data_IF_307938320013
#
_entry.id   IF_307938320013
#
_cell.length_a   1.000
_cell.length_b   1.000
_cell.length_c   1.000
_cell.angle_alpha   90.00
_cell.angle_beta   90.00
_cell.angle_gamma   90.00
#
_symmetry.space_group_name_H-M   'P 1'
#
loop_
_entity.id
_entity.type
_entity.pdbx_description
1 polymer ?
#
# COMPACT_ATOMS: atom_id res chain seq x y z
N UNK A 1 -2.55 16.42 -24.35
CA UNK A 1 -1.21 16.13 -24.21
C UNK A 1 -1.01 14.77 -23.33
N UNK A 2 -0.13 13.97 -23.89
CA UNK A 2 0.46 12.82 -23.00
C UNK A 2 -0.34 11.86 -22.03
N UNK A 3 -1.01 11.25 -22.63
CA UNK A 3 -1.36 9.65 -21.87
C UNK A 3 0.48 9.05 -22.04
N UNK A 4 1.11 9.46 -20.37
CA UNK A 4 2.07 8.69 -20.88
C UNK A 4 1.53 6.99 -20.78
N UNK A 5 2.22 6.02 -21.67
CA UNK A 5 2.01 4.76 -21.49
C UNK A 5 2.45 4.37 -20.08
N UNK A 6 1.92 4.01 -19.37
CA UNK A 6 2.00 3.62 -18.14
C UNK A 6 3.52 2.15 -18.12
N UNK A 7 4.08 1.99 -17.13
CA UNK A 7 5.24 0.89 -17.21
C UNK A 7 4.07 -0.15 -17.54
N UNK A 8 4.64 -1.32 -18.07
CA UNK A 8 4.48 -2.68 -18.61
C UNK A 8 4.08 -3.45 -17.11
N UNK A 9 2.74 -4.17 -17.25
CA UNK A 9 2.44 -5.02 -15.62
C UNK A 9 3.87 -5.68 -15.23
N UNK A 10 3.86 -5.26 -13.77
CA UNK A 10 5.16 -6.27 -12.95
C UNK A 10 4.37 -7.67 -12.64
N UNK A 11 3.35 -7.90 -13.48
CA UNK A 11 2.66 -9.24 -12.94
C UNK A 11 3.23 -10.08 -14.27
N UNK A 12 3.94 -11.38 -13.75
CA UNK A 12 4.39 -12.26 -14.27
C UNK A 12 4.12 -13.58 -13.88
N UNK A 13 4.22 -14.81 -14.24
CA UNK A 13 3.92 -16.29 -13.97
C UNK A 13 4.98 -16.97 -13.04
N UNK A 14 4.62 -17.30 -11.73
CA UNK A 14 5.59 -17.90 -11.06
C UNK A 14 5.71 -19.32 -10.94
N UNK A 15 6.63 -20.07 -11.19
CA UNK A 15 6.18 -21.89 -11.63
C UNK A 15 6.47 -22.21 -9.91
N UNK A 16 7.15 -21.62 -9.06
CA UNK A 16 7.43 -22.10 -7.54
C UNK A 16 6.87 -22.67 -6.12
N UNK A 17 5.82 -21.39 -6.57
CA UNK A 17 4.79 -21.54 -5.62
C UNK A 17 3.50 -22.24 -5.26
N UNK A 18 3.13 -22.35 -6.52
CA UNK A 18 2.21 -23.99 -6.44
C UNK A 18 2.36 -24.55 -7.46
N UNK A 19 2.05 -25.78 -7.73
CA UNK A 19 1.94 -26.98 -8.89
C UNK A 19 1.80 -26.16 -10.20
N UNK A 20 1.08 -25.27 -10.64
CA UNK A 20 1.01 -24.82 -11.67
C UNK A 20 1.17 -23.42 -11.85
N UNK A 21 1.55 -22.89 -12.67
CA UNK A 21 1.86 -21.69 -12.99
C UNK A 21 0.99 -20.95 -12.36
N UNK A 22 1.59 -19.54 -11.87
CA UNK A 22 0.38 -18.80 -10.89
C UNK A 22 0.44 -17.07 -11.44
N UNK A 23 0.17 -16.23 -11.65
CA UNK A 23 0.31 -14.88 -12.03
C UNK A 23 0.55 -14.24 -10.36
N UNK A 24 1.46 -13.75 -10.48
CA UNK A 24 2.13 -12.46 -9.40
C UNK A 24 3.19 -11.35 -9.82
N UNK A 25 2.86 -10.54 -8.79
CA UNK A 25 3.28 -9.09 -8.59
C UNK A 25 4.94 -9.19 -8.26
N UNK A 26 5.49 -9.76 -8.77
CA UNK A 26 7.34 -10.19 -7.71
C UNK A 26 7.99 -8.77 -7.90
N UNK A 27 9.00 -8.58 -7.26
CA UNK A 27 10.02 -7.78 -7.17
C UNK A 27 10.65 -7.77 -8.88
N UNK A 28 11.34 -6.64 -9.29
CA UNK A 28 11.78 -7.25 -10.95
C UNK A 28 13.51 -7.53 -9.99
N UNK A 29 14.12 -8.52 -10.88
CA UNK A 29 15.33 -9.04 -11.21
C UNK A 29 16.61 -7.57 -10.59
N UNK A 30 16.46 -6.28 -10.93
CA UNK A 30 17.35 -5.60 -10.64
C UNK A 30 16.75 -5.28 -8.87
N UNK A 31 15.97 -5.18 -8.87
CA UNK A 31 15.31 -4.80 -7.21
C UNK A 31 15.96 -6.02 -6.08
N UNK A 32 15.34 -7.36 -6.61
CA UNK A 32 16.15 -8.83 -5.97
C UNK A 32 17.79 -8.16 -5.82
N UNK A 33 18.12 -8.28 -6.49
CA UNK A 33 19.80 -7.63 -6.60
C UNK A 33 19.86 -6.56 -5.76
N UNK A 34 19.22 -5.51 -5.61
CA UNK A 34 19.45 -4.71 -4.90
C UNK A 34 19.45 -5.08 -3.00
N UNK A 35 18.06 -5.76 -3.22
CA UNK A 35 17.99 -6.06 -1.66
C UNK A 35 18.51 -7.20 -1.09
N UNK A 36 18.79 -8.15 -2.29
CA UNK A 36 20.27 -9.45 -1.90
C UNK A 36 21.38 -7.95 -1.14
N UNK A 37 22.03 -7.67 -2.20
CA UNK A 37 22.89 -7.01 -2.10
C UNK A 37 22.93 -6.07 -0.75
N UNK A 38 21.61 -5.33 -0.08
CA UNK A 38 21.15 -4.82 1.27
C UNK A 38 21.32 -6.11 2.09
N UNK A 39 21.28 -7.47 2.06
CA UNK A 39 20.77 -8.24 2.93
C UNK A 39 22.19 -8.56 3.24
N UNK A 40 23.64 -8.29 2.34
CA UNK A 40 24.67 -9.03 3.03
C UNK A 40 25.65 -7.75 3.00
N UNK A 41 25.32 -6.73 3.30
CA UNK A 41 25.79 -5.26 3.64
C UNK A 41 26.37 -5.32 4.99
N UNK A 42 25.28 -5.81 5.69
CA UNK A 42 25.52 -5.86 7.72
C UNK A 42 25.08 -7.34 7.95
N UNK A 43 25.80 -7.92 8.70
CA UNK A 43 25.99 -9.57 9.22
C UNK A 43 24.51 -9.57 9.71
N UNK A 44 24.21 -8.87 10.64
CA UNK A 44 22.50 -8.16 11.08
C UNK A 44 21.60 -8.60 10.54
N UNK A 45 21.82 -8.48 9.29
CA UNK A 45 20.26 -8.21 8.12
C UNK A 45 20.56 -9.15 7.28
N UNK A 46 21.24 -10.35 7.24
CA UNK A 46 21.15 -11.78 6.82
C UNK A 46 20.21 -12.95 7.60
N UNK A 47 19.43 -12.09 8.69
CA UNK A 47 18.23 -13.35 9.43
C UNK A 47 17.16 -12.46 8.48
N UNK A 48 17.25 -11.17 8.32
CA UNK A 48 16.07 -10.44 8.35
C UNK A 48 15.21 -10.98 7.14
N UNK A 49 13.82 -11.33 7.25
CA UNK A 49 12.89 -11.19 6.53
C UNK A 49 12.92 -9.94 5.39
N UNK A 50 12.65 -10.28 4.14
CA UNK A 50 12.38 -9.88 2.84
C UNK A 50 11.48 -8.38 3.20
N UNK A 51 10.71 -8.47 3.97
CA UNK A 51 9.61 -7.42 4.13
C UNK A 51 10.03 -6.33 4.98
N UNK A 52 11.54 -6.44 5.96
CA UNK A 52 12.20 -5.45 6.97
C UNK A 52 13.50 -5.11 5.77
N UNK A 53 13.87 -5.92 4.76
CA UNK A 53 14.85 -5.44 3.56
C UNK A 53 14.09 -4.24 2.98
N UNK A 54 12.73 -4.37 1.98
CA UNK A 54 12.30 -3.72 1.63
C UNK A 54 12.07 -2.64 2.42
N UNK A 55 11.53 -2.28 3.06
CA UNK A 55 11.13 -1.32 4.51
C UNK A 55 12.78 -0.83 4.79
N UNK A 56 13.61 -1.16 4.89
CA UNK A 56 15.44 -0.51 4.75
C UNK A 56 15.43 0.33 3.75
N UNK A 57 15.52 -0.28 2.59
CA UNK A 57 15.83 0.19 1.54
C UNK A 57 14.80 1.60 1.39
N UNK A 58 13.31 1.23 1.28
CA UNK A 58 12.57 2.40 0.67
C UNK A 58 12.57 3.62 1.59
N UNK A 59 12.86 3.30 3.03
CA UNK A 59 13.05 3.87 4.15
C UNK A 59 14.15 5.02 4.00
N UNK A 60 15.91 4.36 3.78
CA UNK A 60 16.51 5.30 3.22
C UNK A 60 16.35 6.24 2.06
N UNK A 61 15.99 5.75 0.57
CA UNK A 61 15.45 6.49 -0.46
C UNK A 61 14.35 7.10 0.15
N UNK A 62 13.70 7.13 1.04
CA UNK A 62 12.34 8.86 1.51
C UNK A 62 13.59 10.02 2.08
N UNK A 63 14.25 8.80 3.21
CA UNK A 63 14.91 9.95 4.11
C UNK A 63 15.57 10.62 3.09
N UNK A 64 16.52 10.41 2.31
CA UNK A 64 17.62 10.68 1.63
C UNK A 64 16.71 11.94 0.87
N UNK A 65 15.29 11.42 0.02
CA UNK A 65 14.81 12.60 -0.72
C UNK A 65 13.98 13.66 0.26
N UNK A 66 14.07 13.47 1.55
CA UNK A 66 13.73 14.50 2.78
C UNK A 66 14.18 15.20 2.79
N UNK A 67 15.55 14.74 2.30
CA UNK A 67 16.64 15.59 2.93
C UNK A 67 17.06 15.61 4.57
N UNK A 68 16.75 14.54 5.64
CA UNK A 68 16.94 14.37 6.58
C UNK A 68 17.98 13.87 6.85
N UNK A 69 18.38 14.38 8.00
CA UNK A 69 20.37 13.59 8.69
C UNK A 69 20.23 12.52 9.26
N UNK A 70 20.98 11.62 8.55
CA UNK A 70 21.06 10.61 10.03
C UNK A 70 21.32 11.15 11.24
N UNK A 71 20.57 10.23 11.94
CA UNK A 71 20.45 10.79 13.53
C UNK A 71 19.92 11.72 13.68
N UNK A 72 19.15 12.33 12.91
CA UNK A 72 18.17 13.41 13.05
C UNK A 72 16.80 12.99 13.80
N UNK A 73 15.86 13.53 14.70
CA UNK A 73 14.98 12.90 15.25
C UNK A 73 13.77 12.92 14.76
N UNK A 74 13.06 11.88 14.11
CA UNK A 74 11.84 11.74 13.72
C UNK A 74 11.17 10.03 14.07
N UNK A 75 9.88 10.24 14.32
CA UNK A 75 9.30 8.89 14.31
C UNK A 75 9.19 8.18 13.16
N UNK A 76 9.05 6.85 13.59
CA UNK A 76 8.75 5.40 12.41
C UNK A 76 7.58 4.68 12.70
N UNK A 77 6.71 4.70 11.46
CA UNK A 77 5.37 3.81 11.67
C UNK A 77 5.41 3.27 9.90
N UNK A 78 6.12 2.18 9.85
CA UNK A 78 5.93 1.37 8.80
C UNK A 78 5.36 -0.26 9.23
N UNK A 79 4.20 -0.63 8.60
CA UNK A 79 2.92 -1.31 8.65
C UNK A 79 3.31 -2.73 7.82
N UNK A 80 2.97 -3.76 8.24
CA UNK A 80 2.34 -4.43 7.60
C UNK A 80 1.41 -5.60 7.85
N UNK A 81 0.51 -6.09 6.96
CA UNK A 81 -0.34 -7.18 6.83
C UNK A 81 0.03 -8.35 7.94
N UNK A 82 0.65 -9.00 6.98
CA UNK A 82 1.13 -10.47 7.29
C UNK A 82 2.97 -10.25 8.12
N UNK A 83 3.93 -9.45 7.87
CA UNK A 83 4.83 -9.55 9.05
C UNK A 83 6.10 -10.41 7.75
N UNK A 84 7.00 -10.77 8.75
CA UNK A 84 7.85 -11.74 8.62
C UNK A 84 7.49 -12.90 7.81
N UNK A 85 6.66 -13.17 6.69
CA UNK A 85 5.48 -14.45 6.71
C UNK A 85 6.51 -15.54 6.47
N UNK A 86 7.77 -15.24 5.48
CA UNK A 86 8.49 -16.21 4.94
C UNK A 86 9.18 -16.88 5.97
N UNK A 87 9.88 -16.01 7.24
CA UNK A 87 10.47 -16.46 8.29
C UNK A 87 9.79 -17.28 9.43
N UNK A 88 8.56 -16.90 9.15
CA UNK A 88 7.68 -17.37 9.86
C UNK A 88 7.33 -19.06 9.65
N UNK A 89 6.92 -19.02 8.36
CA UNK A 89 6.24 -20.72 7.61
C UNK A 89 7.86 -21.17 8.18
N UNK A 90 8.96 -20.43 7.64
CA UNK A 90 10.21 -21.69 7.73
C UNK A 90 10.63 -22.15 9.37
N UNK A 91 10.30 -21.33 9.98
CA UNK A 91 10.66 -21.69 11.88
C UNK A 91 9.43 -22.55 12.30
N UNK A 92 8.39 -22.36 11.54
CA UNK A 92 7.28 -23.47 11.91
C UNK A 92 7.34 -25.00 11.38
N UNK A 93 8.07 -24.55 10.23
CA UNK A 93 8.36 -25.84 9.43
C UNK A 93 9.30 -26.70 10.28
N UNK A 94 10.90 -25.94 10.83
CA UNK A 94 11.22 -26.19 11.70
C UNK A 94 10.90 -26.80 12.82
N UNK A 95 10.26 -26.34 13.27
CA UNK A 95 10.22 -26.71 14.99
C UNK A 95 9.17 -27.98 14.96
N UNK A 96 7.98 -28.01 13.09
CA UNK A 96 7.16 -29.28 12.98
C UNK A 96 8.39 -30.55 12.88
N UNK A 97 9.53 -30.37 12.26
CA UNK A 97 10.16 -31.25 12.02
C UNK A 97 10.89 -31.91 13.41
N UNK A 98 11.64 -30.77 13.84
CA UNK A 98 12.79 -30.85 14.77
C UNK A 98 12.42 -30.88 16.07
N UNK A 99 11.19 -30.81 16.56
CA UNK A 99 10.83 -30.24 17.84
C UNK A 99 11.51 -28.43 18.81
N UNK A 100 12.01 -28.38 18.12
CA UNK A 100 12.34 -27.15 18.86
C UNK A 100 12.64 -25.76 17.77
N UNK A 101 12.30 -24.30 18.55
CA UNK A 101 12.90 -23.52 18.07
C UNK A 101 14.28 -22.68 17.64
N UNK A 102 14.65 -22.45 16.37
CA UNK A 102 16.01 -21.30 16.40
C UNK A 102 16.02 -20.48 17.91
N UNK A 103 16.98 -19.96 18.08
CA UNK A 103 17.52 -18.64 18.87
C UNK A 103 16.79 -17.53 18.12
N UNK A 104 16.76 -17.01 16.90
CA UNK A 104 16.39 -16.02 16.48
C UNK A 104 14.93 -16.28 15.91
N UNK A 105 14.42 -17.26 15.98
CA UNK A 105 12.79 -16.67 15.44
C UNK A 105 11.85 -16.54 16.02
N UNK A 106 11.73 -16.41 17.63
CA UNK A 106 11.20 -15.01 17.65
C UNK A 106 10.98 -13.10 17.37
N UNK A 107 12.67 -13.27 17.88
CA UNK A 107 12.66 -12.04 17.60
C UNK A 107 12.49 -11.21 15.87
N UNK A 108 12.75 -11.99 15.33
CA UNK A 108 12.99 -12.13 13.92
C UNK A 108 11.44 -12.12 12.90
N UNK A 109 10.53 -13.05 13.60
CA UNK A 109 9.03 -12.85 13.58
C UNK A 109 8.36 -11.67 14.16
N UNK A 110 8.46 -11.06 14.95
CA UNK A 110 7.78 -10.23 15.68
C UNK A 110 7.54 -9.15 14.74
N UNK A 111 5.93 -8.58 14.74
CA UNK A 111 5.55 -7.54 13.79
C UNK A 111 6.24 -5.95 13.96
N UNK A 112 6.71 -5.59 15.29
CA UNK A 112 7.39 -4.81 15.59
C UNK A 112 8.70 -4.09 15.18
N UNK A 113 8.78 -5.89 14.42
CA UNK A 113 10.19 -5.68 13.93
C UNK A 113 11.22 -4.95 12.86
N UNK A 114 9.60 -4.69 12.06
CA UNK A 114 10.13 -3.93 10.56
C UNK A 114 10.39 -2.33 11.20
N UNK A 115 9.35 -1.56 11.72
CA UNK A 115 9.51 -0.06 11.88
C UNK A 115 11.08 0.15 13.22
N UNK A 116 11.30 -0.94 13.68
CA UNK A 116 12.40 -1.13 14.94
C UNK A 116 13.96 -0.80 14.30
N UNK A 117 13.77 -2.28 13.04
CA UNK A 117 15.00 -2.32 11.99
C UNK A 117 15.34 -0.99 11.47
N UNK A 118 14.32 -0.64 10.81
CA UNK A 118 14.23 1.03 10.33
C UNK A 118 15.09 2.01 11.13
N UNK A 119 14.01 2.52 12.17
CA UNK A 119 14.50 3.07 13.19
C UNK A 119 16.60 3.08 14.06
N UNK A 120 16.33 1.88 14.23
CA UNK A 120 18.28 1.43 14.31
C UNK A 120 19.27 1.90 12.88
N UNK A 121 18.70 1.54 12.02
CA UNK A 121 19.45 1.76 10.42
C UNK A 121 19.72 3.13 10.24
N UNK A 122 18.63 4.13 10.54
CA UNK A 122 18.77 5.37 10.08
C UNK A 122 19.34 6.28 11.49
N UNK A 123 19.53 4.99 12.52
CA UNK A 123 19.52 6.43 13.73
C UNK A 123 18.55 7.22 14.40
N UNK A 124 17.28 7.24 14.08
CA UNK A 124 16.36 8.26 14.25
C UNK A 124 16.22 8.97 15.71
N UNK A 125 16.20 8.34 16.65
CA UNK A 125 16.09 8.12 17.99
C UNK A 125 14.59 8.72 18.45
N UNK A 126 13.42 8.99 17.56
CA UNK A 126 12.54 9.06 17.39
C UNK A 126 11.42 7.71 17.90
N UNK A 127 9.60 7.81 17.76
CA UNK A 127 9.19 7.09 18.42
C UNK A 127 9.23 6.20 17.47
N UNK A 128 8.92 4.47 17.44
CA UNK A 128 9.09 3.34 16.58
C UNK A 128 7.79 2.68 16.77
N UNK A 129 7.22 2.37 16.01
CA UNK A 129 5.81 1.26 16.00
C UNK A 129 5.82 0.67 14.66
N UNK A 130 4.91 -0.39 14.62
CA UNK A 130 4.50 -1.07 14.11
C UNK A 130 3.42 -1.60 13.66
N UNK A 131 2.24 -1.39 13.04
CA UNK A 131 0.56 -2.41 13.31
C UNK A 131 0.64 -2.80 12.17
N UNK A 132 -0.94 -3.82 12.34
CA UNK A 132 -1.46 -4.07 11.04
C UNK A 132 -3.33 -3.97 11.04
N UNK A 133 -3.57 -3.55 10.07
CA UNK A 133 -5.08 -2.92 9.81
C UNK A 133 -5.30 -4.02 8.50
N UNK A 134 -4.66 -4.86 8.32
CA UNK A 134 -4.92 -6.00 7.29
C UNK A 134 -4.25 -4.90 5.63
N UNK A 135 -5.30 -5.00 5.08
CA UNK A 135 -5.18 -3.70 3.56
C UNK A 135 -4.51 -2.49 3.25
N UNK A 136 -5.74 -1.86 4.82
CA UNK A 136 -5.45 -0.38 5.26
C UNK A 136 -4.57 0.01 5.62
N UNK A 137 -3.61 -1.19 6.03
CA UNK A 137 -2.15 -0.45 7.18
C UNK A 137 -1.23 0.67 7.08
N UNK A 138 -1.37 0.79 5.55
CA UNK A 138 0.04 1.61 5.47
C UNK A 138 -0.86 3.06 5.37
N UNK A 139 -2.10 3.25 4.66
CA UNK A 139 -3.05 4.79 5.07
C UNK A 139 -3.22 4.94 6.16
N UNK A 140 -3.95 3.74 7.51
CA UNK A 140 -3.78 4.05 8.40
C UNK A 140 -2.34 4.43 9.84
N UNK A 141 -1.31 4.13 8.83
CA UNK A 141 -0.09 4.17 9.23
C UNK A 141 0.39 6.40 9.38
N UNK A 142 -0.25 6.82 7.85
CA UNK A 142 -0.17 7.73 7.72
C UNK A 142 -1.29 8.75 8.99
N UNK A 143 -2.32 8.43 8.60
CA UNK A 143 -3.25 8.78 9.74
C UNK A 143 -2.82 8.52 11.80
N UNK A 144 -1.96 8.14 11.56
CA UNK A 144 -1.28 7.60 12.99
C UNK A 144 -0.25 9.03 13.05
N UNK A 145 0.59 9.11 11.92
CA UNK A 145 1.60 9.94 11.90
C UNK A 145 1.12 11.43 11.61
N UNK A 146 0.17 11.27 10.90
CA UNK A 146 -0.95 13.05 11.11
C UNK A 146 -0.65 13.04 12.62
N UNK A 147 -1.71 12.15 13.48
CA UNK A 147 -2.05 12.58 14.68
C UNK A 147 -0.89 12.92 15.60
N UNK A 148 -0.10 12.01 15.90
CA UNK A 148 1.30 12.38 16.59
C UNK A 148 2.11 13.95 15.99
N UNK A 149 1.90 13.97 14.64
CA UNK A 149 2.26 15.44 14.23
C UNK A 149 1.93 16.51 14.88
N UNK A 150 0.41 16.69 14.93
CA UNK A 150 -0.68 17.87 14.83
C UNK A 150 -0.58 17.50 16.80
N UNK A 151 -0.50 16.81 17.34
CA UNK A 151 -0.32 16.46 18.79
C UNK A 151 0.96 17.34 19.11
N UNK A 152 1.89 17.80 18.17
CA UNK A 152 2.96 18.03 19.06
C UNK A 152 3.98 17.23 19.27
N UNK A 153 3.82 15.88 19.50
CA UNK A 153 4.64 14.78 20.23
C UNK A 153 5.96 14.50 18.97
N UNK A 154 5.83 14.69 17.77
CA UNK A 154 6.85 14.69 17.31
C UNK A 154 6.89 15.45 15.94
N UNK A 155 7.80 15.99 14.86
CA UNK A 155 7.65 17.44 14.20
C UNK A 155 8.24 16.72 12.68
N UNK A 156 8.63 15.33 12.30
CA UNK A 156 8.86 14.60 11.37
C UNK A 156 8.34 13.14 11.88
N UNK A 157 8.02 12.34 10.48
CA UNK A 157 7.21 10.97 10.79
C UNK A 157 7.41 10.16 9.35
N UNK A 158 8.73 9.14 9.72
CA UNK A 158 8.86 8.47 8.33
C UNK A 158 7.49 7.12 8.62
N UNK A 159 6.54 7.35 7.49
CA UNK A 159 5.37 6.51 7.27
C UNK A 159 5.52 5.57 5.69
N UNK A 160 4.65 4.48 6.42
CA UNK A 160 5.15 3.39 4.91
C UNK A 160 4.56 2.38 5.28
N UNK A 161 4.20 1.17 4.39
CA UNK A 161 4.04 0.05 4.68
C UNK A 161 4.96 -1.00 3.48
N UNK A 162 5.13 -1.86 4.09
CA UNK A 162 5.97 -3.17 3.64
C UNK A 162 5.94 -4.61 3.70
N UNK A 163 5.73 -5.19 2.56
CA UNK A 163 4.94 -6.91 2.75
C UNK A 163 6.16 -7.68 1.38
N UNK A 164 5.93 -8.68 1.82
CA UNK A 164 6.57 -9.81 0.99
C UNK A 164 6.23 -11.42 1.45
N UNK A 165 5.04 -11.19 0.67
CA UNK A 165 3.63 -12.36 1.16
C UNK A 165 3.62 -13.93 0.17
N UNK A 166 4.44 -13.41 -0.88
CA UNK A 166 4.88 -14.32 -1.91
C UNK A 166 5.03 -15.36 -1.39
N UNK A 167 4.60 -16.46 -0.61
CA UNK A 167 4.67 -17.59 0.03
C UNK A 167 3.93 -19.30 -0.69
N UNK A 168 4.17 -19.83 -0.76
CA UNK A 168 3.41 -21.11 -1.19
C UNK A 168 2.48 -21.32 -0.29
N UNK A 169 2.24 -20.87 1.43
CA UNK A 169 0.93 -20.86 2.13
C UNK A 169 0.43 -20.32 2.04
N UNK A 170 0.53 -18.49 1.87
CA UNK A 170 -0.57 -17.01 1.67
C UNK A 170 -1.01 -17.50 0.62
N UNK A 171 0.01 -18.24 -0.56
CA UNK A 171 -1.05 -18.21 -2.34
C UNK A 171 -2.34 -19.44 -1.96
N UNK A 172 -1.96 -20.51 -1.06
CA UNK A 172 -3.17 -21.79 -0.86
C UNK A 172 -4.28 -20.85 -0.29
N UNK A 173 -4.06 -19.96 1.35
CA UNK A 173 -4.83 -19.19 1.91
C UNK A 173 -5.63 -18.45 0.73
N UNK A 174 -4.86 -17.70 0.10
CA UNK A 174 -5.52 -16.48 -0.79
C UNK A 174 -6.83 -17.94 -1.86
N UNK A 175 -6.12 -18.59 -2.42
CA UNK A 175 -6.72 -19.60 -3.66
C UNK A 175 -8.06 -19.91 -2.73
N UNK A 176 -7.45 -20.67 -1.36
CA UNK A 176 -8.81 -21.32 -0.52
C UNK A 176 -10.15 -20.39 -0.16
N UNK A 177 -9.70 -18.68 -0.10
CA UNK A 177 -10.76 -17.89 -0.53
C UNK A 177 -11.42 -17.68 -1.70
N UNK A 178 -10.92 -17.98 -3.03
CA UNK A 178 -11.86 -18.23 -4.27
C UNK A 178 -11.83 -16.73 -4.67
N UNK A 179 -10.81 -16.16 -4.43
CA UNK A 179 -10.59 -15.13 -5.18
C UNK A 179 -9.10 -14.43 -6.15
N UNK A 180 -8.06 -15.86 -5.69
CA UNK A 180 -7.00 -15.37 -6.69
C UNK A 180 -7.35 -15.65 -7.99
N UNK A 181 -6.66 -14.82 -9.24
CA UNK A 181 -7.25 -14.54 -10.55
C UNK A 181 -6.42 -16.01 -11.19
N UNK A 182 -7.46 -16.89 -12.18
CA UNK A 182 -7.08 -17.59 -13.02
C UNK A 182 -6.89 -16.92 -14.23
N UNK A 183 -7.10 -15.33 -14.56
CA UNK A 183 -6.67 -14.95 -16.34
C UNK A 183 -5.42 -15.50 -16.21
N UNK A 184 -5.25 -15.02 -17.73
CA UNK A 184 -3.86 -15.49 -18.30
C UNK A 184 -3.60 -13.77 -18.45
N UNK A 185 -1.97 -13.89 -18.82
CA UNK A 185 -1.36 -12.36 -19.49
C UNK A 185 -1.85 -12.06 -20.29
N UNK A 186 -1.69 -9.98 -20.64
CA UNK A 186 -1.06 -9.65 -20.28
C UNK A 186 -2.09 -8.97 -18.59
N UNK A 187 -3.22 -9.39 -18.34
CA UNK A 187 -3.50 -8.52 -17.23
C UNK A 187 -4.64 -9.56 -16.53
N UNK A 188 -4.06 -10.31 -15.49
CA UNK A 188 -4.69 -11.59 -14.33
C UNK A 188 -5.19 -10.36 -13.70
N UNK A 189 -5.22 -9.34 -13.03
CA UNK A 189 -5.43 -8.72 -12.26
C UNK A 189 -6.16 -7.61 -12.93
N UNK A 190 -7.68 -7.73 -12.43
CA UNK A 190 -8.21 -6.74 -13.51
C UNK A 190 -9.65 -5.61 -12.62
N UNK A 191 -9.12 -4.97 -11.51
CA UNK A 191 -9.44 -3.84 -10.73
C UNK A 191 -10.42 -2.90 -11.67
N UNK A 192 -11.59 -2.78 -10.72
CA UNK A 192 -12.13 -1.54 -11.94
C UNK A 192 -13.10 -2.55 -13.37
N UNK A 193 -12.87 -3.33 -13.21
CA UNK A 193 -14.01 -4.51 -14.58
C UNK A 193 -14.73 -4.73 -14.15
N UNK A 194 -15.87 -4.04 -14.18
CA UNK A 194 -17.12 -4.29 -13.57
C UNK A 194 -17.97 -5.92 -14.73
N UNK A 195 -17.55 -5.71 -15.30
CA UNK A 195 -17.75 -7.13 -16.64
C UNK A 195 -17.29 -8.41 -16.47
N UNK A 196 -16.07 -8.19 -15.76
CA UNK A 196 -15.60 -9.56 -15.09
C UNK A 196 -16.40 -10.63 -14.92
N UNK A 197 -15.83 -11.82 -14.68
CA UNK A 197 -16.96 -12.86 -14.46
C UNK A 197 -16.74 -13.50 -13.15
N UNK A 198 -15.32 -13.85 -13.45
CA UNK A 198 -14.58 -14.50 -11.99
C UNK A 198 -13.94 -13.28 -11.07
N UNK A 199 -13.42 -13.33 -9.96
CA UNK A 199 -12.99 -12.79 -8.84
C UNK A 199 -11.09 -13.16 -9.85
N UNK A 200 -10.99 -11.73 -9.91
CA UNK A 200 -9.25 -11.29 -10.67
C UNK A 200 -7.89 -10.66 -9.92
N UNK A 201 -8.15 -11.50 -8.04
CA UNK A 201 -7.52 -10.80 -7.53
C UNK A 201 -5.53 -11.13 -7.63
N UNK A 202 -4.73 -10.93 -7.79
CA UNK A 202 -3.06 -11.13 -7.94
C UNK A 202 -2.22 -10.47 -6.89
N UNK A 203 -2.01 -11.12 -6.10
CA UNK A 203 -0.77 -10.99 -5.10
C UNK A 203 0.29 -10.81 -5.56
N UNK A 204 0.96 -9.78 -4.77
CA UNK A 204 2.01 -8.32 -4.66
C UNK A 204 2.94 -8.57 -3.56
N UNK A 205 4.14 -7.94 -4.18
CA UNK A 205 5.03 -7.91 -3.05
C UNK A 205 5.67 -6.76 -3.14
N UNK A 206 5.91 -5.76 -1.83
CA UNK A 206 6.94 -4.03 -2.03
C UNK A 206 6.56 -3.76 -1.09
N UNK A 207 7.44 -2.36 -0.77
CA UNK A 207 7.13 -1.23 -0.06
C UNK A 207 7.31 0.54 -0.46
N UNK A 208 6.73 1.16 0.14
CA UNK A 208 7.07 2.23 0.09
C UNK A 208 7.25 3.54 1.33
N UNK A 209 7.99 4.47 1.76
CA UNK A 209 8.17 4.95 2.60
C UNK A 209 8.08 6.24 2.37
N UNK A 210 7.69 7.73 2.98
CA UNK A 210 7.27 8.69 3.00
C UNK A 210 7.84 9.18 4.29
N UNK A 211 8.15 11.02 3.98
CA UNK A 211 8.74 11.47 5.18
C UNK A 211 7.23 12.49 5.10
N UNK A 212 6.66 12.63 6.46
CA UNK A 212 5.87 13.76 6.51
C UNK A 212 6.09 14.55 8.07
N UNK A 213 5.95 15.86 7.48
CA UNK A 213 6.30 17.05 8.14
C UNK A 213 5.13 17.77 8.99
N UNK A 214 5.05 18.57 9.84
CA UNK A 214 3.63 18.87 10.58
C UNK A 214 3.47 20.67 9.22
N UNK A 215 4.86 21.55 9.22
CA UNK A 215 5.33 22.37 8.69
C UNK A 215 5.46 21.84 7.21
N UNK A 216 4.67 23.27 6.39
CA UNK A 216 4.86 23.28 4.86
C UNK A 216 6.20 23.98 4.39
N UNK A 217 6.94 23.37 3.55
CA UNK A 217 8.09 23.94 2.98
C UNK A 217 8.46 23.64 1.90
N UNK A 218 9.32 24.37 1.14
CA UNK A 218 9.81 24.51 -0.48
C UNK A 218 10.08 23.25 -0.86
N UNK A 219 9.51 22.35 -1.92
CA UNK A 219 9.57 21.17 -2.27
C UNK A 219 9.04 20.03 -1.57
N UNK A 220 8.29 20.27 -0.99
CA UNK A 220 6.72 19.42 -0.41
C UNK A 220 6.06 19.10 -2.03
N UNK A 221 5.88 17.85 -1.87
CA UNK A 221 5.93 16.54 -3.06
C UNK A 221 4.10 16.53 -3.28
N UNK A 222 3.59 16.83 -1.98
CA UNK A 222 1.85 16.85 -1.60
C UNK A 222 1.54 16.87 0.04
N UNK A 223 0.59 17.40 0.34
CA UNK A 223 0.04 17.76 1.12
C UNK A 223 -1.08 16.55 1.65
N UNK A 224 -1.20 16.22 2.69
CA UNK A 224 -2.39 15.38 3.14
C UNK A 224 -3.23 16.84 3.84
N UNK A 225 -4.64 16.80 3.24
CA UNK A 225 -5.53 17.93 3.67
C UNK A 225 -6.53 17.15 4.01
N UNK A 226 -6.91 15.93 4.14
CA UNK A 226 -8.23 15.37 4.92
C UNK A 226 -8.13 13.85 5.13
N UNK A 227 -8.13 13.34 6.16
CA UNK A 227 -8.36 11.63 6.48
C UNK A 227 -9.61 11.65 6.99
N UNK A 228 -10.58 10.46 6.78
CA UNK A 228 -11.41 10.00 7.63
C UNK A 228 -11.20 8.11 7.61
N UNK A 229 -11.75 7.70 8.86
CA UNK A 229 -11.84 6.64 8.70
C UNK A 229 -13.19 5.91 9.70
N UNK A 230 -13.57 4.62 9.26
CA UNK A 230 -14.17 4.14 9.50
C UNK A 230 -14.41 2.29 9.72
N UNK A 231 -15.45 1.75 10.36
CA UNK A 231 -15.78 0.47 10.95
C UNK A 231 -16.84 0.15 10.84
N UNK A 232 -17.47 -0.69 9.74
CA UNK A 232 -18.53 -0.89 9.45
C UNK A 232 -18.31 -2.36 10.55
N UNK A 233 -20.10 -3.08 11.11
CA UNK A 233 -20.55 -3.85 11.37
C UNK A 233 -20.68 -4.82 10.43
N UNK A 234 -19.82 -6.18 10.53
CA UNK A 234 -19.97 -7.38 9.20
C UNK A 234 -20.82 -8.24 9.64
N UNK A 235 -21.70 -8.84 8.98
CA UNK A 235 -22.03 -10.21 8.80
C UNK A 235 -21.22 -11.53 8.80
N UNK A 236 -20.19 -11.01 7.66
CA UNK A 236 -19.11 -12.34 7.58
C UNK A 236 -17.60 -11.37 7.46
N UNK A 237 -16.64 -12.28 8.18
CA UNK A 237 -15.42 -11.28 8.97
C UNK A 237 -14.61 -10.88 7.50
N UNK A 238 -14.80 -11.44 6.06
CA UNK A 238 -14.22 -11.39 4.78
C UNK A 238 -14.76 -10.55 3.97
N UNK A 239 -15.87 -9.89 4.14
CA UNK A 239 -16.98 -9.52 2.87
C UNK A 239 -17.22 -8.27 3.41
N UNK A 240 -17.30 -7.10 2.86
CA UNK A 240 -18.35 -5.87 3.02
C UNK A 240 -19.59 -5.65 2.99
N UNK A 241 -20.09 -4.88 3.21
CA UNK A 241 -21.82 -5.06 2.56
C UNK A 241 -21.63 -4.17 1.48
N UNK A 242 -22.96 -4.44 0.53
CA UNK A 242 -22.83 -4.36 -0.70
C UNK A 242 -22.72 -2.91 -1.45
N UNK A 243 -23.26 -1.91 -0.19
CA UNK A 243 -22.92 -0.49 -0.42
C UNK A 243 -22.17 0.01 0.41
N UNK A 244 -20.77 -0.72 0.57
CA UNK A 244 -19.92 -0.32 1.42
C UNK A 244 -19.33 0.84 2.34
N UNK A 245 -20.58 0.60 3.59
CA UNK A 245 -20.82 1.95 4.32
C UNK A 245 -19.76 2.78 4.68
N UNK A 246 -18.66 1.39 5.25
CA UNK A 246 -17.63 2.00 6.32
C UNK A 246 -16.48 2.62 5.25
N UNK A 247 -16.40 2.64 4.01
CA UNK A 247 -16.38 3.56 2.69
C UNK A 247 -16.54 4.92 2.53
N UNK A 248 -18.07 4.40 2.42
CA UNK A 248 -18.97 6.53 2.36
C UNK A 248 -18.60 7.00 3.38
N UNK A 249 -18.52 6.14 4.50
CA UNK A 249 -18.36 7.43 6.10
C UNK A 249 -16.92 7.65 6.22
N UNK A 250 -15.82 7.15 5.54
CA UNK A 250 -14.28 7.05 5.58
C UNK A 250 -14.12 8.39 4.52
N UNK A 251 -15.13 8.47 3.32
CA UNK A 251 -14.53 9.30 2.18
C UNK A 251 -15.67 10.83 2.92
N UNK A 252 -16.49 10.48 3.43
CA UNK A 252 -17.14 11.69 3.94
C UNK A 252 -16.70 12.28 5.04
N UNK A 253 -16.29 11.60 5.85
CA UNK A 253 -15.03 12.40 6.89
C UNK A 253 -13.48 13.36 6.24
N UNK A 254 -13.16 12.09 5.20
CA UNK A 254 -11.65 12.66 4.61
C UNK A 254 -12.24 14.17 3.88
N UNK A 255 -13.46 13.99 3.39
CA UNK A 255 -13.83 15.52 2.43
C UNK A 255 -13.98 16.23 3.53
N UNK A 256 -15.10 16.31 5.02
CA UNK A 256 -15.27 17.26 5.82
C UNK A 256 -14.16 17.72 6.18
N UNK A 257 -13.35 16.80 7.22
CA UNK A 257 -11.90 17.41 7.28
C UNK A 257 -10.61 18.15 6.44
N UNK A 258 -10.81 17.85 4.93
CA UNK A 258 -9.87 19.09 4.14
C UNK A 258 -11.02 20.41 3.45
N UNK A 259 -12.57 20.27 4.03
CA UNK A 259 -13.42 21.87 4.07
C UNK A 259 -14.11 21.25 2.31
N UNK A 260 -14.17 20.51 1.99
CA UNK A 260 -15.07 19.60 0.33
C UNK A 260 -14.62 19.93 -1.07
N UNK A 261 -12.92 19.42 -0.71
CA UNK A 261 -12.75 20.54 -2.15
C UNK A 261 -13.43 19.34 -3.61
N UNK A 262 -12.86 20.25 -4.59
CA UNK A 262 -13.65 18.95 -5.65
C UNK A 262 -12.45 18.11 -5.82
N UNK A 263 -12.78 16.70 -5.70
CA UNK A 263 -11.58 15.63 -5.71
C UNK A 263 -11.57 14.87 -7.49
N UNK A 264 -10.63 15.41 -8.12
CA UNK A 264 -9.99 15.17 -9.72
C UNK A 264 -10.35 13.31 -10.09
N UNK A 265 -9.59 12.81 -8.89
CA UNK A 265 -9.21 11.39 -8.72
C UNK A 265 -9.44 10.45 -7.69
N UNK A 266 -9.80 9.58 -7.78
CA UNK A 266 -9.99 8.72 -6.73
C UNK A 266 -8.99 7.37 -7.36
N UNK A 267 -7.96 6.96 -6.40
CA UNK A 267 -7.25 5.53 -6.50
C UNK A 267 -8.12 5.26 -5.97
N UNK A 268 -8.87 3.50 -6.01
CA UNK A 268 -9.25 2.70 -5.58
C UNK A 268 -8.65 2.22 -4.85
N UNK A 269 -9.60 1.47 -3.54
CA UNK A 269 -8.89 -0.49 -2.90
C UNK A 269 -8.89 -1.17 -4.02
N UNK A 270 -10.41 -1.44 -5.00
CA UNK A 270 -10.53 -2.67 -5.73
C UNK A 270 -9.34 -3.51 -5.62
N UNK A 271 -9.78 -4.35 -5.56
CA UNK A 271 -8.34 -5.60 -5.72
C UNK A 271 -8.84 -6.65 -6.71
N UNK A 272 -9.50 -6.27 -7.52
CA UNK A 272 -10.31 -7.24 -8.66
C UNK A 272 -11.04 -8.21 -8.68
N UNK A 273 -12.13 -8.30 -7.00
CA UNK A 273 -12.60 -9.20 -6.70
C UNK A 273 -14.20 -8.52 -7.26
N UNK A 274 -15.46 -9.75 -7.56
CA UNK A 274 -16.27 -9.02 -7.83
C UNK A 274 -17.09 -8.04 -6.57
N UNK A 275 -17.08 -8.41 -5.84
CA UNK A 275 -18.28 -8.53 -4.88
C UNK A 275 -17.42 -6.78 -3.94
N UNK A 276 -16.24 -6.93 -3.98
CA UNK A 276 -15.43 -5.53 -2.95
C UNK A 276 -15.53 -4.54 -4.31
N UNK A 277 -14.93 -4.91 -5.39
CA UNK A 277 -14.73 -3.65 -6.87
C UNK A 277 -16.31 -3.50 -6.86
N UNK A 278 -17.65 -3.99 -6.59
CA UNK A 278 -19.33 -3.54 -6.74
C UNK A 278 -19.58 -2.56 -5.50
N UNK A 279 -19.37 -2.85 -4.15
CA UNK A 279 -19.14 -2.32 -2.99
C UNK A 279 -18.09 -1.07 -3.09
N UNK A 280 -17.28 -1.11 -3.36
CA UNK A 280 -16.50 0.69 -3.53
C UNK A 280 -17.03 1.36 -4.76
N UNK A 281 -16.84 0.86 -5.59
CA UNK A 281 -17.88 1.91 -6.64
C UNK A 281 -19.64 2.15 -6.40
N UNK A 282 -19.89 1.19 -5.64
CA UNK A 282 -21.46 2.00 -4.94
C UNK A 282 -21.36 2.74 -3.94
N UNK A 283 -20.34 2.66 -3.31
CA UNK A 283 -19.45 3.83 -2.34
C UNK A 283 -19.51 5.24 -2.77
N UNK A 284 -18.77 5.52 -3.80
CA UNK A 284 -18.25 6.09 -4.57
C UNK A 284 -19.72 7.09 -5.01
N UNK A 285 -20.30 6.33 -5.88
CA UNK A 285 -21.57 6.64 -6.28
C UNK A 285 -22.31 7.48 -5.27
N UNK A 286 -22.32 7.15 -4.39
CA UNK A 286 -23.58 7.41 -3.02
C UNK A 286 -22.54 8.37 -2.52
N UNK A 287 -21.22 8.78 -2.82
CA UNK A 287 -20.72 9.76 -1.79
C UNK A 287 -20.86 11.22 -2.93
N UNK A 288 -20.13 11.04 -4.19
CA UNK A 288 -20.27 12.02 -5.24
C UNK A 288 -21.22 12.22 -6.25
N UNK A 289 -21.89 11.16 -6.20
CA UNK A 289 -23.37 11.57 -6.66
C UNK A 289 -22.62 12.04 -8.71
N UNK A 290 -23.60 12.56 -9.35
CA UNK A 290 -23.34 12.96 -10.66
C UNK A 290 -21.61 13.87 -10.82
N UNK A 291 -20.95 14.41 -9.82
CA UNK A 291 -19.78 14.98 -9.62
C UNK A 291 -18.49 14.07 -9.68
N UNK A 292 -18.95 12.78 -10.28
CA UNK A 292 -17.87 11.34 -10.04
C UNK A 292 -16.63 11.86 -10.80
N UNK A 293 -15.55 11.57 -9.89
CA UNK A 293 -14.32 11.85 -9.74
C UNK A 293 -13.55 10.77 -11.21
N UNK A 294 -12.80 11.06 -11.71
CA UNK A 294 -11.79 9.98 -12.64
C UNK A 294 -11.23 8.88 -11.55
N UNK A 295 -11.48 7.68 -12.00
CA UNK A 295 -11.62 6.31 -10.99
C UNK A 295 -10.13 5.75 -11.85
N UNK A 296 -9.15 5.43 -10.87
CA UNK A 296 -7.86 4.56 -11.39
C UNK A 296 -7.59 3.58 -10.00
N UNK A 297 -6.65 2.74 -10.56
CA UNK A 297 -6.08 1.35 -9.87
C UNK A 297 -4.34 1.42 -10.33
N UNK A 298 -3.70 0.66 -8.95
CA UNK A 298 -2.20 0.29 -9.54
C UNK A 298 -2.22 -0.91 -9.13
N UNK A 299 -3.32 -1.79 -9.00
CA UNK A 299 -2.90 -3.53 -8.58
C UNK A 299 -3.07 -4.22 -10.03
N UNK A 300 -3.34 -3.77 -10.89
CA UNK A 300 -3.52 -3.83 -11.88
C UNK A 300 -1.74 -4.54 -12.84
N UNK A 301 -1.22 -3.28 -11.85
CA UNK A 301 0.46 -3.49 -12.52
C UNK A 301 1.15 -4.21 -11.44
N UNK A 302 0.87 -4.31 -10.38
CA UNK A 302 1.67 -4.61 -9.47
C UNK A 302 1.11 -5.97 -8.59
N UNK A 303 -0.16 -6.26 -9.06
CA UNK A 303 -0.79 -7.23 -7.99
C UNK A 303 -1.15 -6.28 -6.59
N UNK A 304 -2.00 -7.22 -5.72
CA UNK A 304 -2.42 -6.54 -4.23
C UNK A 304 -1.36 -6.83 -3.07
N UNK A 305 -0.84 -5.74 -3.26
CA UNK A 305 0.22 -5.75 -1.43
C UNK A 305 -0.24 -5.59 -0.22
N UNK A 306 -1.19 -6.16 -0.28
CA UNK A 306 -1.41 -6.17 1.36
C UNK A 306 -1.50 -4.78 2.08
N UNK A 307 -0.75 -4.70 2.92
CA UNK A 307 -0.43 -3.95 3.90
C UNK A 307 -0.02 -2.82 3.49
N UNK A 308 1.32 -2.65 2.20
CA UNK A 308 1.72 -2.19 1.96
C UNK A 308 1.30 -1.31 0.47
N UNK A 309 -0.14 -1.65 0.41
CA UNK A 309 -0.79 -1.24 -0.83
C UNK A 309 -1.32 0.10 -1.31
N UNK A 310 -1.73 1.00 0.38
CA UNK A 310 -1.98 2.37 0.57
C UNK A 310 -0.55 2.87 0.00
N UNK A 311 0.38 2.45 0.60
CA UNK A 311 1.68 3.56 0.69
C UNK A 311 1.75 3.44 -1.07
N UNK A 312 1.96 2.50 -1.82
CA UNK A 312 2.26 1.97 -3.72
C UNK A 312 0.77 2.80 -3.79
N UNK A 313 0.19 3.47 -3.36
CA UNK A 313 -1.15 4.21 -4.11
C UNK A 313 -0.82 5.67 -3.61
N UNK A 314 -0.94 5.48 -2.56
CA UNK A 314 0.39 7.25 -2.51
C UNK A 314 1.36 7.73 -3.15
N UNK A 315 1.99 6.92 -3.43
CA UNK A 315 3.30 6.86 -4.72
C UNK A 315 2.67 7.11 -6.00
N UNK A 316 1.37 6.94 -6.26
CA UNK A 316 1.11 6.40 -7.40
C UNK A 316 -0.24 8.42 -7.13
N UNK A 317 -0.28 8.64 -6.44
CA UNK A 317 -1.07 9.85 -6.12
C UNK A 317 -0.25 10.99 -6.27
N UNK A 318 1.40 11.35 -5.57
CA UNK A 318 2.21 11.70 -5.57
C UNK A 318 2.51 12.53 -7.20
N UNK A 319 2.61 10.87 -7.92
CA UNK A 319 3.57 11.16 -9.37
C UNK A 319 2.14 12.05 -10.33
N UNK A 320 1.52 11.42 -10.08
CA UNK A 320 0.13 12.07 -10.34
C UNK A 320 0.13 13.79 -10.62
N UNK A 321 0.09 13.91 -9.25
CA UNK A 321 -0.03 15.35 -8.95
C UNK A 321 1.43 16.23 -9.09
N UNK A 322 2.21 15.77 -9.35
CA UNK A 322 3.55 16.65 -9.71
C UNK A 322 3.58 16.40 -10.97
N UNK A 323 3.41 15.50 -11.79
CA UNK A 323 3.33 15.49 -13.46
C UNK A 323 1.98 15.42 -14.14
N UNK A 324 0.74 16.31 -13.61
CA UNK A 324 -0.40 16.63 -13.66
C UNK A 324 -1.01 15.12 -14.80
N UNK A 325 -0.56 14.17 -14.62
CA UNK A 325 -1.01 12.88 -15.35
C UNK A 325 -1.68 11.88 -15.26
N UNK A 326 -3.15 11.73 -15.37
CA UNK A 326 -3.84 10.95 -15.02
C UNK A 326 -3.82 9.56 -15.50
N UNK A 327 -3.18 8.67 -14.72
CA UNK A 327 -2.69 7.16 -15.01
C UNK A 327 -3.53 6.40 -14.80
N UNK A 328 -4.47 6.38 -16.41
CA UNK A 328 -5.76 5.30 -16.44
C UNK A 328 -5.39 3.81 -16.18
N UNK A 329 -6.34 2.62 -16.20
CA UNK A 329 -6.31 1.30 -16.24
C UNK A 329 -6.66 1.10 -17.58
N UNK A 330 -5.60 0.27 -18.17
CA UNK A 330 -5.58 0.03 -19.23
C UNK A 330 -6.57 -0.47 -20.95
N UNK A 331 -7.33 -1.44 -19.88
CA UNK A 331 -7.95 -2.12 -20.30
C UNK A 331 -9.63 -1.85 -19.99
N UNK A 332 -9.36 -0.31 -19.55
CA UNK A 332 -10.70 0.31 -19.40
C UNK A 332 -10.57 1.14 -20.61
N UNK A 333 -12.15 2.03 -20.97
CA UNK A 333 -12.37 3.15 -21.77
C UNK A 333 -11.62 4.10 -21.35
N UNK A 334 -10.93 4.63 -21.84
CA UNK A 334 -10.06 6.62 -21.45
C UNK A 334 -10.97 7.12 -21.53
N UNK A 335 -11.07 7.89 -20.54
CA UNK A 335 -12.39 9.20 -19.87
C UNK A 335 -12.55 9.76 -20.92
N UNK A 336 -13.63 10.10 -21.04
CA UNK A 336 -14.09 11.78 -22.56
C UNK A 336 -13.10 12.62 -22.09
N UNK A 337 -12.73 13.51 -20.85
CA UNK A 337 -12.10 14.70 -19.96
C UNK A 337 -11.05 13.69 -19.04
N UNK A 338 -9.82 14.62 -19.17
CA UNK A 338 -8.98 14.16 -18.22
C UNK A 338 -8.61 15.83 -17.52
N UNK A 339 -8.92 16.16 -16.16
CA UNK A 339 -8.38 17.73 -16.25
C UNK A 339 -6.94 18.21 -17.02
N UNK A 340 -6.44 19.19 -16.61
CA UNK A 340 -5.65 20.19 -17.07
C UNK A 340 -4.25 19.71 -16.10
N UNK A 341 -5.03 19.96 -15.13
CA UNK A 341 -3.99 20.21 -13.70
C UNK A 341 -4.91 19.12 -12.64
N UNK A 342 -3.92 18.51 -11.99
CA UNK A 342 -4.43 17.63 -10.90
C UNK A 342 -4.11 18.32 -9.49
N UNK A 343 -5.24 19.00 -9.01
CA UNK A 343 -5.39 19.39 -7.95
C UNK A 343 -5.69 18.60 -6.21
N UNK A 344 -6.84 17.62 -6.44
CA UNK A 344 -6.94 16.95 -5.43
C UNK A 344 -7.34 15.09 -5.65
N UNK A 345 -6.61 14.20 -4.97
CA UNK A 345 -6.52 13.28 -5.04
C UNK A 345 -6.98 12.11 -4.11
N UNK A 346 -7.91 11.47 -4.61
CA UNK A 346 -8.46 10.78 -2.95
C UNK A 346 -7.99 9.64 -3.09
N UNK A 347 -7.54 8.56 -2.11
CA UNK A 347 -6.56 7.42 -2.08
C UNK A 347 -8.05 7.26 -1.00
N UNK A 348 -8.86 5.25 -1.35
CA UNK A 348 -9.57 4.45 -0.70
C UNK A 348 -8.25 3.50 -0.05
N UNK A 349 -8.51 2.90 1.11
CA UNK A 349 -7.78 1.43 1.34
C UNK A 349 -9.34 1.06 2.39
N UNK A 350 -9.28 -0.65 2.39
CA UNK A 350 -10.11 -1.32 3.17
C UNK A 350 -9.45 -2.16 3.45
N UNK A 351 -9.77 -3.28 4.03
CA UNK A 351 -9.12 -4.42 4.84
C UNK A 351 -10.57 -5.46 5.16
N UNK A 352 -10.24 -6.45 5.65
CA UNK A 352 -10.88 -7.66 6.22
C UNK A 352 -10.89 -7.18 7.64
N UNK A 353 -12.50 -6.94 7.95
CA UNK A 353 -12.48 -6.93 9.16
C UNK A 353 -13.51 -4.70 8.99
N UNK A 354 -13.90 -5.25 8.04
CA UNK A 354 -14.61 -3.80 7.35
C UNK A 354 -13.62 -2.12 7.96
N UNK A 355 -12.87 -1.65 7.86
CA UNK A 355 -12.00 -0.71 8.49
C UNK A 355 -11.58 -0.63 7.03
N UNK A 356 -12.21 0.80 6.74
CA UNK A 356 -11.97 1.77 5.60
C UNK A 356 -11.02 3.28 6.34
N UNK A 357 -10.26 3.34 5.35
CA UNK A 357 -9.88 4.56 5.27
C UNK A 357 -9.75 5.51 4.06
N UNK A 358 -9.94 6.74 4.05
CA UNK A 358 -9.96 7.86 2.89
C UNK A 358 -8.86 9.04 3.59
N UNK A 359 -7.27 9.00 2.32
CA UNK A 359 -6.84 10.21 2.61
C UNK A 359 -7.00 11.45 0.88
N UNK A 360 -7.31 12.31 1.57
CA UNK A 360 -7.11 13.38 0.37
C UNK A 360 -5.91 13.62 0.44
N UNK A 361 -5.10 13.58 -0.81
CA UNK A 361 -3.64 14.39 -0.78
C UNK A 361 -4.18 15.53 -2.26
N UNK A 362 -3.39 16.78 -1.73
CA UNK A 362 -3.75 18.05 -2.65
C UNK A 362 -2.40 17.93 -3.13
N UNK A 363 -1.74 18.91 -4.14
CA UNK A 363 -0.89 18.81 -5.00
C UNK A 363 0.06 19.88 -3.91
N UNK A 364 1.71 19.85 -4.14
CA UNK A 364 2.51 20.32 -3.90
C UNK A 364 3.14 21.07 -4.94
N UNK A 365 4.36 21.82 -4.44
CA UNK A 365 4.75 22.60 -5.43
C UNK A 365 5.70 21.64 -6.55
N UNK A 366 5.16 21.81 -7.20
CA UNK A 366 5.99 21.16 -8.53
C UNK A 366 7.88 21.30 -8.44
N UNK A 367 8.71 20.18 -8.22
CA UNK A 367 9.78 19.88 -8.33
C UNK A 367 10.01 20.35 -9.81
N UNK A 368 10.81 21.14 -10.15
CA UNK A 368 11.36 21.66 -11.80
C UNK A 368 12.65 20.49 -11.95
N UNK A 369 11.95 19.49 -13.04
CA UNK A 369 13.01 18.60 -14.07
C UNK A 369 14.24 18.99 -14.63
#
# INVERSE_FOLDING_TARGET
MGYHRLAAPCISLNNTLCDTPIPVGALAASDKETIEALRFSKKVYESLDPSVLYALHTARMAVAKAGWQQGERFGVNIGSSRGATSLFELHHSDFLTNGYCQTLASPTTTLGNVSSWVAQDLNCGGFSMSHSITCSTALHGVANAAAWLQSGMESKFLVGGSEAPLTPFTIAQVKALKIYSSLPLPYPCRPLDMNKKQNTMVLGEGAACFGLETEAREGALAYIVGIGFATETLTHSVSLSAEGYCLQEAMRRALESAGFPRIDVIITHATGTIKGDIAETNAIGAVFGAEMPLLTNNKWQHGHTYGASGALSLAMAIEMLQTDSFKGVPYLAAPAQVPEKLEYIMLNAVGFGGNAISIICQAGQKVKK
#
